data_IF_105049135650
#
_entry.id   IF_105049135650
#
_cell.length_a   1.000
_cell.length_b   1.000
_cell.length_c   1.000
_cell.angle_alpha   90.00
_cell.angle_beta   90.00
_cell.angle_gamma   90.00
#
_symmetry.space_group_name_H-M   'P 1'
#
loop_
_entity.id
_entity.type
_entity.pdbx_description
1 polymer ?
#
# COMPACT_ATOMS: atom_id res chain seq x y z
N UNK A 1 1.04 18.05 0.08
CA UNK A 1 1.06 17.25 1.87
C UNK A 1 0.82 16.08 1.64
N UNK A 2 1.37 15.52 1.89
CA UNK A 2 1.54 13.78 1.80
C UNK A 2 1.28 13.50 3.41
N UNK A 3 -0.18 13.23 3.43
CA UNK A 3 -0.59 12.53 4.77
C UNK A 3 -0.33 11.09 5.30
N UNK A 4 0.93 11.01 5.37
CA UNK A 4 1.27 9.36 6.10
C UNK A 4 0.74 10.00 7.55
N UNK A 5 -0.55 9.54 8.05
CA UNK A 5 -0.79 9.71 9.27
C UNK A 5 -0.34 8.51 10.25
N UNK A 6 1.00 9.41 11.06
CA UNK A 6 1.15 8.66 12.13
C UNK A 6 0.29 7.74 13.31
N UNK A 7 -0.80 7.48 13.02
CA UNK A 7 -1.68 6.22 13.65
C UNK A 7 -0.83 5.19 13.60
N UNK A 8 -0.34 4.39 14.82
CA UNK A 8 0.07 2.94 15.01
C UNK A 8 -0.86 1.93 14.46
N UNK A 9 -0.90 1.83 13.59
CA UNK A 9 -1.52 0.22 12.65
C UNK A 9 -0.50 -0.28 12.00
N UNK A 10 0.75 -0.90 12.82
CA UNK A 10 1.79 -1.77 12.05
C UNK A 10 0.76 -3.39 12.16
N UNK A 11 0.16 -3.31 10.40
CA UNK A 11 -0.05 -4.53 9.95
C UNK A 11 0.82 -5.66 9.79
N UNK A 12 1.47 -6.17 11.03
CA UNK A 12 2.36 -7.29 11.27
C UNK A 12 1.56 -8.47 10.90
N UNK A 13 -0.02 -8.19 11.09
CA UNK A 13 -0.69 -9.27 12.15
C UNK A 13 -1.44 -10.37 10.57
N UNK A 14 -0.31 -10.64 9.97
CA UNK A 14 -1.12 -11.78 9.43
C UNK A 14 0.26 -13.40 9.05
N UNK A 15 0.97 -13.11 10.15
CA UNK A 15 2.05 -13.82 10.55
C UNK A 15 1.25 -14.28 12.08
N UNK A 16 0.57 -15.53 12.10
CA UNK A 16 0.21 -15.43 13.59
C UNK A 16 -1.02 -15.03 14.10
N UNK A 17 -2.28 -15.79 14.44
CA UNK A 17 -3.22 -16.22 15.47
C UNK A 17 -4.38 -16.63 14.92
N UNK A 18 -4.42 -18.05 15.66
CA UNK A 18 -6.05 -18.84 15.45
C UNK A 18 -6.58 -18.60 16.67
N UNK A 19 -7.46 -18.35 17.24
CA UNK A 19 -8.19 -18.15 18.73
C UNK A 19 -8.23 -16.73 19.15
N UNK A 20 -9.01 -15.88 19.74
CA UNK A 20 -10.64 -16.42 20.53
C UNK A 20 -11.68 -15.26 19.81
N UNK A 21 -13.29 -15.65 19.70
CA UNK A 21 -14.24 -15.25 20.10
C UNK A 21 -14.38 -14.29 21.47
N UNK A 22 -14.55 -12.60 21.54
CA UNK A 22 -15.10 -12.43 22.64
C UNK A 22 -16.11 -11.52 22.08
N UNK A 23 -17.11 -11.29 22.38
CA UNK A 23 -18.27 -10.73 22.52
C UNK A 23 -18.92 -8.99 22.94
N UNK A 24 -19.87 -8.07 22.88
CA UNK A 24 -20.48 -7.20 23.35
C UNK A 24 -19.83 -6.04 23.15
N UNK A 25 -20.32 -4.74 23.53
CA UNK A 25 -21.77 -4.20 22.81
C UNK A 25 -21.60 -2.89 22.53
N UNK A 26 -22.92 -2.58 21.89
CA UNK A 26 -22.94 -0.88 21.51
C UNK A 26 -23.23 -0.04 22.81
N UNK A 27 -22.58 1.39 22.09
CA UNK A 27 -22.91 2.55 22.98
C UNK A 27 -22.66 3.52 21.60
N UNK A 28 -24.02 4.09 21.30
CA UNK A 28 -24.78 5.31 20.32
C UNK A 28 -24.48 6.65 21.42
N UNK A 29 -24.06 7.46 21.07
CA UNK A 29 -24.56 8.88 21.29
C UNK A 29 -23.95 9.93 20.17
N UNK A 30 -25.37 10.45 20.03
CA UNK A 30 -25.65 11.61 19.64
C UNK A 30 -25.28 12.99 19.99
N UNK A 31 -24.22 13.91 19.67
CA UNK A 31 -24.54 15.50 19.96
C UNK A 31 -23.95 16.55 18.65
N UNK A 32 -25.07 17.24 19.04
CA UNK A 32 -25.63 17.86 17.48
C UNK A 32 -24.24 19.47 17.32
N UNK A 33 -24.29 19.41 16.19
CA UNK A 33 -24.51 21.50 15.66
C UNK A 33 -23.52 22.20 16.84
N UNK A 34 -22.17 22.79 15.26
CA UNK A 34 -22.04 24.14 15.60
C UNK A 34 -21.79 24.61 14.06
N UNK A 35 -22.16 25.13 13.36
CA UNK A 35 -21.25 25.76 12.02
C UNK A 35 -21.14 27.32 12.38
N UNK A 36 -19.83 27.45 12.20
CA UNK A 36 -19.52 28.54 11.59
C UNK A 36 -19.24 29.26 10.55
N UNK A 37 -20.12 29.39 9.71
CA UNK A 37 -20.07 29.92 8.24
C UNK A 37 -18.73 30.78 7.66
N UNK A 38 -18.03 30.17 7.21
CA UNK A 38 -16.61 31.13 7.12
C UNK A 38 -16.70 31.29 5.59
N UNK A 39 -16.98 32.74 5.41
CA UNK A 39 -16.87 33.29 4.12
C UNK A 39 -15.37 33.39 3.18
N UNK A 40 -15.02 32.66 2.85
CA UNK A 40 -13.67 32.97 2.66
C UNK A 40 -14.13 33.54 0.98
N UNK A 41 -13.45 34.22 0.52
CA UNK A 41 -13.05 35.19 -1.07
C UNK A 41 -12.67 34.25 -2.48
N UNK A 42 -13.30 34.54 -3.18
CA UNK A 42 -12.63 33.53 -4.58
C UNK A 42 -11.52 33.99 -4.37
N UNK A 43 -10.65 33.20 -4.13
CA UNK A 43 -9.25 33.18 -5.07
C UNK A 43 -9.16 32.16 -6.05
N UNK A 44 -9.06 33.68 -7.36
CA UNK A 44 -8.56 33.20 -8.91
C UNK A 44 -7.85 31.56 -9.08
N UNK A 45 -7.85 30.87 -8.20
CA UNK A 45 -6.70 29.53 -8.95
C UNK A 45 -6.40 29.84 -10.37
N UNK A 46 -5.26 30.02 -10.62
CA UNK A 46 -4.50 29.89 -12.05
C UNK A 46 -5.42 28.07 -12.32
N UNK A 47 -4.90 28.22 -13.85
CA UNK A 47 -5.32 26.88 -14.36
C UNK A 47 -4.25 25.93 -14.46
N UNK A 48 -4.35 25.47 -13.52
CA UNK A 48 -3.63 24.36 -13.32
C UNK A 48 -3.73 23.57 -14.64
N UNK A 49 -3.05 23.41 -15.54
CA UNK A 49 -3.26 22.86 -16.58
C UNK A 49 -3.25 20.97 -16.19
N UNK A 50 -3.92 20.34 -15.77
CA UNK A 50 -4.23 18.89 -15.17
C UNK A 50 -3.80 17.97 -16.31
N UNK A 51 -2.67 18.03 -17.53
CA UNK A 51 -1.77 17.79 -17.90
C UNK A 51 -1.21 16.76 -16.56
N UNK A 52 -1.82 15.66 -16.96
CA UNK A 52 -1.58 14.51 -16.17
C UNK A 52 0.19 14.28 -16.45
N UNK A 53 1.15 14.43 -15.47
CA UNK A 53 2.20 14.00 -14.86
C UNK A 53 2.52 12.96 -15.57
N UNK A 54 2.22 12.62 -17.28
CA UNK A 54 2.80 10.88 -17.09
C UNK A 54 4.47 10.84 -17.39
N UNK A 55 4.28 10.58 -15.41
CA UNK A 55 5.81 9.46 -15.14
C UNK A 55 6.10 8.62 -15.90
N UNK A 56 6.92 8.31 -17.02
CA UNK A 56 7.35 7.21 -17.52
C UNK A 56 7.68 6.40 -16.48
N UNK A 57 6.64 5.80 -16.39
CA UNK A 57 7.42 4.62 -14.86
C UNK A 57 7.62 3.35 -15.62
N UNK A 58 8.82 2.62 -15.37
CA UNK A 58 9.11 1.78 -15.99
C UNK A 58 8.41 0.09 -15.69
N UNK A 59 8.15 -0.78 -16.15
CA UNK A 59 8.11 -2.31 -15.72
C UNK A 59 8.98 -2.52 -14.70
N UNK A 60 8.59 -3.54 -13.73
CA UNK A 60 9.60 -3.83 -13.01
C UNK A 60 9.68 -5.45 -12.92
N UNK A 61 11.04 -6.21 -13.76
CA UNK A 61 11.22 -7.26 -13.80
C UNK A 61 11.35 -8.00 -12.21
N UNK A 62 10.56 -8.97 -11.73
CA UNK A 62 11.03 -9.53 -11.02
C UNK A 62 11.41 -10.90 -10.62
N UNK A 63 12.44 -11.23 -9.77
CA UNK A 63 13.31 -12.93 -10.24
C UNK A 63 13.95 -13.55 -9.32
N UNK A 64 13.99 -14.55 -9.20
CA UNK A 64 15.03 -15.40 -7.74
C UNK A 64 14.25 -15.56 -6.86
N UNK A 65 13.01 -14.80 -6.80
CA UNK A 65 11.74 -14.99 -5.20
C UNK A 65 11.59 -16.57 -5.18
N UNK A 66 11.90 -16.99 -3.78
CA UNK A 66 12.37 -18.68 -3.53
C UNK A 66 9.73 -18.89 -3.73
N UNK A 67 9.46 -17.76 -3.75
CA UNK A 67 7.80 -17.68 -3.66
C UNK A 67 7.39 -17.86 -4.82
N UNK A 68 6.58 -19.00 -5.51
CA UNK A 68 5.60 -19.16 -7.03
C UNK A 68 4.98 -18.08 -7.32
N UNK A 69 5.18 -18.10 -8.80
CA UNK A 69 4.28 -16.86 -9.31
C UNK A 69 4.76 -15.36 -8.67
N UNK A 70 5.80 -15.01 -8.42
CA UNK A 70 6.32 -13.60 -8.11
C UNK A 70 7.40 -13.52 -9.14
N UNK A 71 8.28 -14.38 -9.79
CA UNK A 71 9.05 -14.16 -10.68
C UNK A 71 8.68 -14.05 -12.35
N UNK A 72 8.51 -12.28 -12.33
CA UNK A 72 7.62 -11.91 -13.27
C UNK A 72 7.80 -10.43 -13.84
N UNK A 73 6.72 -10.24 -14.83
CA UNK A 73 6.95 -8.44 -15.04
C UNK A 73 5.76 -7.80 -14.17
N UNK A 74 5.50 -6.63 -13.95
CA UNK A 74 4.74 -5.75 -12.67
C UNK A 74 4.89 -5.01 -13.61
N UNK A 75 3.47 -4.15 -13.96
CA UNK A 75 3.16 -2.68 -14.42
C UNK A 75 2.72 -1.99 -13.30
N UNK A 76 3.01 -0.83 -13.54
CA UNK A 76 2.68 0.55 -12.77
C UNK A 76 1.15 0.19 -12.44
N UNK A 77 0.54 0.94 -11.85
CA UNK A 77 -0.81 0.98 -11.07
C UNK A 77 -1.18 2.48 -10.71
N UNK A 78 -2.69 3.10 -11.01
CA UNK A 78 -2.50 4.62 -10.66
C UNK A 78 -2.95 4.25 -8.78
N UNK A 79 -1.98 5.16 -8.37
CA UNK A 79 -1.43 5.27 -7.03
C UNK A 79 -3.21 5.77 -5.88
N UNK A 80 -4.47 6.02 -7.10
CA UNK A 80 -5.74 5.71 -6.48
C UNK A 80 -6.80 4.74 -6.74
N UNK A 81 -5.99 3.63 -7.18
CA UNK A 81 -6.85 2.23 -7.01
C UNK A 81 -6.14 1.79 -6.38
N UNK A 82 -7.24 0.33 -5.52
CA UNK A 82 -7.05 -0.40 -4.75
C UNK A 82 -6.51 -2.10 -5.29
N UNK A 83 -4.89 -2.47 -4.86
CA UNK A 83 -5.09 -3.86 -5.46
C UNK A 83 -6.13 -4.78 -4.76
N UNK A 84 -6.46 -5.63 -5.95
CA UNK A 84 -7.58 -6.88 -5.45
C UNK A 84 -7.14 -7.71 -4.40
N UNK A 85 -6.15 -7.78 -4.61
CA UNK A 85 -5.66 -8.78 -3.40
C UNK A 85 -5.82 -8.10 -1.79
N UNK A 86 -5.64 -6.40 -2.20
CA UNK A 86 -5.37 -5.92 -0.90
C UNK A 86 -6.67 -5.88 -0.35
N UNK A 87 -7.99 -5.79 -0.96
CA UNK A 87 -9.17 -5.75 -0.79
C UNK A 87 -9.28 -7.33 0.20
N UNK A 88 -9.06 -8.25 -0.65
CA UNK A 88 -8.88 -9.51 -0.20
C UNK A 88 -8.86 -9.93 1.63
N UNK A 89 -7.28 -9.40 1.84
CA UNK A 89 -6.73 -8.84 2.72
C UNK A 89 -7.48 -8.28 3.84
N UNK A 90 -7.77 -7.09 4.07
CA UNK A 90 -8.83 -6.28 4.40
C UNK A 90 -10.28 -7.38 4.94
N UNK A 91 -10.93 -7.81 3.79
CA UNK A 91 -12.17 -9.45 4.56
C UNK A 91 -11.74 -10.12 5.26
N UNK A 92 -10.26 -10.87 5.00
CA UNK A 92 -9.95 -11.99 6.17
C UNK A 92 -9.29 -11.56 7.42
N UNK A 93 -8.86 -10.16 7.65
CA UNK A 93 -8.36 -9.78 8.82
C UNK A 93 -9.06 -9.03 9.58
N UNK A 94 -10.51 -9.21 9.28
CA UNK A 94 -10.96 -8.19 10.57
C UNK A 94 -12.49 -7.60 9.61
N UNK A 95 -12.20 -7.48 8.34
CA UNK A 95 -13.33 -6.71 7.64
C UNK A 95 -13.22 -5.08 8.05
N UNK A 96 -11.74 -4.97 7.78
CA UNK A 96 -11.39 -3.59 7.37
C UNK A 96 -12.00 -2.95 6.20
N UNK A 97 -12.47 -1.36 6.00
CA UNK A 97 -12.91 -0.44 5.17
C UNK A 97 -11.32 -0.70 3.76
N UNK A 98 -11.83 -1.11 3.00
CA UNK A 98 -10.22 -0.89 2.02
C UNK A 98 -9.64 0.18 1.61
N UNK A 99 -10.46 1.25 1.21
CA UNK A 99 -10.10 2.66 1.04
C UNK A 99 -9.13 3.38 1.89
N UNK A 100 -10.07 3.17 3.03
CA UNK A 100 -9.44 4.08 4.19
C UNK A 100 -8.24 3.72 4.56
N UNK A 101 -7.82 1.99 4.88
CA UNK A 101 -6.77 1.63 4.85
C UNK A 101 -6.00 1.53 3.74
N UNK A 102 -6.13 1.69 2.69
CA UNK A 102 -4.78 1.99 1.43
C UNK A 102 -4.57 3.47 1.75
N UNK A 103 -5.58 4.61 2.46
CA UNK A 103 -5.08 5.90 2.03
C UNK A 103 -4.49 6.16 3.52
N UNK A 104 -4.19 5.14 4.25
CA UNK A 104 -3.11 5.36 5.28
C UNK A 104 -1.78 5.06 5.47
N UNK A 105 -2.33 4.11 4.41
CA UNK A 105 -0.62 3.16 3.92
C UNK A 105 -0.16 3.60 3.30
N UNK A 106 -0.85 4.57 2.05
CA UNK A 106 0.08 5.26 1.16
C UNK A 106 -0.07 6.61 0.76
N UNK A 107 0.89 7.23 -0.16
CA UNK A 107 0.93 8.40 -0.22
C UNK A 107 0.16 9.20 -0.96
N UNK A 108 -0.83 8.45 -2.13
CA UNK A 108 -1.65 8.61 -3.13
C UNK A 108 -0.89 9.52 -4.14
N UNK A 109 0.33 9.06 -3.98
CA UNK A 109 0.64 9.88 -5.20
C UNK A 109 2.07 8.67 -6.23
N UNK A 110 2.80 8.08 -4.81
CA UNK A 110 3.81 6.67 -5.45
C UNK A 110 2.89 5.42 -6.03
N UNK A 111 3.17 5.30 -7.12
CA UNK A 111 2.59 3.93 -8.25
C UNK A 111 2.95 3.00 -7.17
N UNK A 112 2.15 1.90 -7.54
CA UNK A 112 2.06 0.87 -7.03
C UNK A 112 2.50 -0.15 -8.33
N UNK A 113 2.59 -1.50 -8.50
CA UNK A 113 3.47 -2.60 -9.44
C UNK A 113 1.93 -3.77 -9.22
N UNK A 114 1.70 -4.42 -10.42
CA UNK A 114 0.73 -5.08 -10.37
C UNK A 114 1.24 -6.66 -11.75
N UNK A 115 1.20 -7.71 -11.33
CA UNK A 115 1.71 -8.72 -12.09
C UNK A 115 0.66 -9.18 -12.53
N UNK A 116 0.28 -9.97 -13.47
CA UNK A 116 -0.89 -10.60 -14.27
C UNK A 116 -1.64 -11.63 -13.51
N UNK A 117 -1.14 -11.76 -12.52
CA UNK A 117 -1.64 -13.11 -11.29
C UNK A 117 -2.07 -12.09 -9.94
N UNK A 118 -1.91 -10.79 -10.37
CA UNK A 118 -2.30 -10.01 -9.35
C UNK A 118 -1.92 -10.09 -7.95
N UNK A 119 -0.50 -10.46 -7.92
CA UNK A 119 0.66 -10.06 -6.96
C UNK A 119 0.87 -8.79 -7.08
N UNK A 120 1.19 -8.13 -6.35
CA UNK A 120 1.54 -6.86 -6.02
C UNK A 120 2.77 -6.44 -5.53
N UNK A 121 3.38 -4.99 -5.83
CA UNK A 121 4.41 -4.31 -5.17
C UNK A 121 4.12 -2.65 -4.43
N UNK A 122 4.30 -2.58 -3.38
CA UNK A 122 3.54 -0.81 -2.91
C UNK A 122 4.64 -0.58 -1.82
N UNK A 123 4.53 0.88 -1.95
CA UNK A 123 5.48 1.81 -0.78
C UNK A 123 4.53 1.53 0.18
N UNK A 124 4.86 1.18 1.62
CA UNK A 124 4.23 1.41 2.97
C UNK A 124 4.68 2.48 3.68
N UNK A 125 3.82 3.64 3.76
CA UNK A 125 4.39 4.90 4.47
C UNK A 125 4.60 4.65 5.94
N UNK A 126 3.76 3.88 6.42
CA UNK A 126 3.64 3.85 7.69
C UNK A 126 4.45 3.22 8.20
N UNK A 127 5.68 2.40 7.92
CA UNK A 127 6.63 1.66 7.82
C UNK A 127 7.88 1.71 7.47
N UNK A 128 7.53 3.08 6.06
CA UNK A 128 8.84 3.38 5.40
C UNK A 128 9.29 1.97 4.93
N UNK A 129 8.60 0.82 4.85
CA UNK A 129 9.43 -0.16 3.44
C UNK A 129 8.56 -0.20 1.92
N UNK A 130 9.53 -1.18 1.40
CA UNK A 130 8.32 -1.32 0.22
C UNK A 130 8.09 -2.59 0.44
N UNK A 131 6.80 -3.16 -0.10
CA UNK A 131 6.41 -5.03 0.22
C UNK A 131 6.01 -5.47 -1.06
N UNK A 132 6.14 -6.70 -1.05
CA UNK A 132 5.70 -7.63 -2.20
C UNK A 132 4.67 -8.45 -1.63
N UNK A 133 2.70 -8.49 -1.75
CA UNK A 133 2.36 -8.80 -1.14
C UNK A 133 1.79 -10.17 -2.48
N UNK A 134 1.42 -11.18 -1.65
CA UNK A 134 0.85 -12.52 -2.74
C UNK A 134 -0.70 -11.78 -3.46
N UNK A 135 -0.99 -12.19 -4.50
CA UNK A 135 -2.49 -12.30 -5.07
C UNK A 135 -3.35 -12.65 -3.95
N UNK A 136 -3.16 -12.96 -2.68
CA UNK A 136 -4.31 -12.68 -1.66
C UNK A 136 -4.24 -11.88 -0.50
N UNK A 137 -3.38 -10.50 -0.62
CA UNK A 137 -2.67 -9.65 -0.10
C UNK A 137 -2.03 -10.11 1.60
N UNK A 138 -1.38 -11.36 1.27
CA UNK A 138 -0.40 -11.85 2.39
C UNK A 138 1.32 -10.90 2.05
N UNK A 139 1.62 -10.06 2.99
CA UNK A 139 2.99 -9.76 2.68
C UNK A 139 4.00 -11.31 2.19
N UNK A 140 4.86 -10.80 1.75
CA UNK A 140 5.88 -12.25 0.82
C UNK A 140 7.12 -11.56 1.62
N UNK A 141 8.01 -10.19 0.87
CA UNK A 141 8.86 -9.34 1.32
C UNK A 141 9.00 -8.06 1.45
N UNK A 142 10.15 -7.84 2.26
CA UNK A 142 9.33 -6.22 2.09
C UNK A 142 11.51 -6.02 2.11
N UNK A 143 11.43 -4.12 1.68
CA UNK A 143 12.81 -3.65 1.91
C UNK A 143 12.71 -2.39 2.15
N UNK A 144 13.94 -1.83 2.73
CA UNK A 144 14.08 0.17 2.82
C UNK A 144 14.16 0.13 1.25
N UNK A 145 13.72 1.51 1.16
CA UNK A 145 13.97 2.57 -0.08
C UNK A 145 15.71 2.20 -0.13
N UNK A 146 15.75 2.58 -1.20
CA UNK A 146 17.45 2.45 -1.65
C UNK A 146 17.44 4.21 -2.70
N UNK A 147 16.74 5.03 -2.24
CA UNK A 147 17.23 6.95 -2.88
C UNK A 147 15.95 6.92 -3.65
N UNK A 148 15.12 6.22 -4.36
CA UNK A 148 13.65 6.75 -4.48
C UNK A 148 12.38 6.27 -3.87
N UNK A 149 11.05 6.77 -3.17
CA UNK A 149 9.93 6.48 -3.41
C UNK A 149 9.53 5.95 -4.46
N UNK A 150 9.54 6.33 -5.29
CA UNK A 150 8.92 6.72 -6.57
C UNK A 150 9.08 4.82 -7.29
N UNK A 151 10.16 4.19 -7.27
CA UNK A 151 10.51 3.02 -7.73
C UNK A 151 11.04 2.32 -6.70
N UNK A 152 10.68 0.94 -6.18
CA UNK A 152 11.10 -0.08 -4.87
C UNK A 152 12.82 -0.02 -5.52
N UNK A 153 13.52 -0.53 -4.34
CA UNK A 153 14.87 -1.23 -4.76
C UNK A 153 15.07 -2.37 -5.13
N UNK A 154 16.42 -1.77 -6.10
CA UNK A 154 16.68 -3.46 -6.96
C UNK A 154 16.94 -4.74 -6.08
N UNK A 155 17.61 -4.46 -5.13
CA UNK A 155 18.00 -5.36 -4.02
C UNK A 155 17.51 -5.22 -2.52
N UNK A 156 17.97 -6.04 -1.81
CA UNK A 156 17.53 -5.51 -0.31
C UNK A 156 16.21 -6.41 0.25
N UNK A 157 15.99 -7.20 -0.49
CA UNK A 157 14.61 -8.00 0.00
C UNK A 157 14.95 -9.03 1.18
N UNK A 158 13.93 -8.89 1.86
CA UNK A 158 13.82 -10.15 3.29
C UNK A 158 12.62 -10.24 3.64
N UNK A 159 12.64 -11.65 3.83
CA UNK A 159 11.08 -12.11 4.20
C UNK A 159 10.66 -11.34 5.24
N UNK A 160 9.24 -11.56 5.84
CA UNK A 160 8.83 -11.69 7.04
C UNK A 160 9.69 -12.22 8.19
N UNK A 161 10.29 -13.30 8.31
CA UNK A 161 10.57 -13.60 9.14
C UNK A 161 12.27 -13.16 9.42
N UNK A 162 12.34 -12.01 8.30
CA UNK A 162 14.19 -11.61 8.39
C UNK A 162 14.73 -12.25 7.36
N UNK A 163 14.42 -12.97 6.73
CA UNK A 163 15.63 -14.10 6.01
C UNK A 163 16.02 -13.70 4.99
N UNK A 164 17.52 -13.46 4.03
CA UNK A 164 17.31 -13.14 2.73
C UNK A 164 17.65 -14.83 1.89
N UNK A 165 17.61 -15.54 2.63
CA UNK A 165 17.61 -16.52 1.17
C UNK A 165 16.44 -16.79 0.49
N UNK A 166 16.31 -16.86 -0.37
CA UNK A 166 15.60 -16.92 -1.65
C UNK A 166 14.64 -15.42 -1.94
N UNK A 167 15.18 -14.69 -1.48
CA UNK A 167 14.78 -12.95 -1.63
C UNK A 167 15.32 -12.58 -3.07
N UNK A 168 14.23 -11.78 -3.42
CA UNK A 168 14.09 -11.52 -5.16
C UNK A 168 15.30 -10.40 -5.30
N UNK A 169 15.53 -10.09 -6.82
CA UNK A 169 16.01 -9.11 -6.88
C UNK A 169 15.17 -8.28 -8.42
N UNK A 170 15.26 -6.95 -8.26
CA UNK A 170 14.26 -6.35 -9.90
C UNK A 170 15.16 -5.91 -10.48
N UNK A 171 14.63 -5.38 -11.77
CA UNK A 171 15.31 -4.56 -12.79
C UNK A 171 14.29 -4.25 -13.36
N UNK A 172 14.70 -2.92 -13.94
CA UNK A 172 13.39 -2.31 -14.66
C UNK A 172 13.44 -2.04 -16.14
N UNK A 173 12.57 -2.63 -16.66
CA UNK A 173 12.89 -2.71 -18.31
C UNK A 173 11.79 -1.42 -18.98
#
# INVERSE_FOLDING_TARGET
MVKCNGGFFTLLLLASMTSVVSSFSIVSMVLSRVNPAVESTPTQSLPINDKELHLNVPDIRLSHASARGLNTLYSPRDPKTIPKGFIRACGKAGGFAPRPLWDDLTTGVTPWFENKQGCFIYFNCNDSHWWIDSEQGSGMYLAAPNGSLLLPPTDGWMTLTGERAGAPTMSFD
#
